data_IF_536324607137
#
_entry.id   IF_536324607137
#
_cell.length_a   1.000
_cell.length_b   1.000
_cell.length_c   1.000
_cell.angle_alpha   90.00
_cell.angle_beta   90.00
_cell.angle_gamma   90.00
#
_symmetry.space_group_name_H-M   'P 1'
#
loop_
_entity.id
_entity.type
_entity.pdbx_description
1 polymer ?
#
# COMPACT_ATOMS: atom_id res chain seq x y z
N UNK A 1 -14.30 10.93 9.35
CA UNK A 1 -12.84 11.96 9.09
C UNK A 1 -11.28 10.72 9.14
N UNK A 2 -10.60 10.61 8.27
CA UNK A 2 -9.95 9.89 8.32
C UNK A 2 -8.77 9.63 9.84
N UNK A 3 -8.61 11.07 10.04
CA UNK A 3 -7.74 11.12 11.44
C UNK A 3 -8.24 10.28 12.47
N UNK A 4 -9.52 10.43 12.82
CA UNK A 4 -10.40 9.70 13.59
C UNK A 4 -10.03 8.21 13.58
N UNK A 5 -10.20 7.42 12.24
CA UNK A 5 -9.97 6.30 12.05
C UNK A 5 -9.43 5.18 12.46
N UNK A 6 -7.93 5.97 12.82
CA UNK A 6 -6.77 4.81 13.36
C UNK A 6 -7.20 4.39 14.98
N UNK A 7 -8.06 5.51 15.45
CA UNK A 7 -8.72 5.29 17.17
C UNK A 7 -9.46 4.20 16.89
N UNK A 8 -10.61 4.55 16.02
CA UNK A 8 -11.40 3.22 15.95
C UNK A 8 -11.53 2.29 15.90
N UNK A 9 -10.37 1.99 14.99
CA UNK A 9 -9.77 0.32 14.05
C UNK A 9 -8.93 0.09 15.40
N UNK A 10 -8.35 0.54 16.30
CA UNK A 10 -7.49 -0.11 17.34
C UNK A 10 -8.58 -1.05 18.50
N UNK A 11 -9.37 -0.53 18.79
CA UNK A 11 -10.11 -1.40 19.98
C UNK A 11 -10.89 -2.51 19.03
N UNK A 12 -11.07 -2.18 17.91
CA UNK A 12 -12.01 -3.60 16.79
C UNK A 12 -10.45 -4.70 16.43
N UNK A 13 -9.60 -3.93 16.07
CA UNK A 13 -8.37 -5.08 16.22
C UNK A 13 -7.93 -5.41 17.22
N UNK A 14 -8.20 -4.97 18.47
CA UNK A 14 -7.61 -5.63 19.82
C UNK A 14 -8.48 -7.01 19.60
N UNK A 15 -9.92 -6.52 19.47
CA UNK A 15 -11.20 -7.96 19.31
C UNK A 15 -10.77 -9.05 18.29
N UNK A 16 -10.19 -8.79 17.36
CA UNK A 16 -9.59 -9.82 16.25
C UNK A 16 -8.87 -10.56 16.96
N UNK A 17 -7.77 -10.04 17.60
CA UNK A 17 -6.54 -10.58 18.01
C UNK A 17 -6.90 -11.25 19.34
N UNK A 18 -8.12 -11.14 19.87
CA UNK A 18 -8.33 -12.04 20.78
C UNK A 18 -9.09 -12.93 20.31
N UNK A 19 -9.68 -12.74 19.51
CA UNK A 19 -10.58 -13.84 19.04
C UNK A 19 -10.27 -14.99 18.01
N UNK A 20 -8.44 -14.45 17.07
CA UNK A 20 -8.30 -15.23 16.42
C UNK A 20 -6.96 -15.18 16.79
N UNK A 21 -6.47 -15.19 18.78
CA UNK A 21 -5.12 -15.61 18.95
C UNK A 21 -4.25 -16.93 18.84
N UNK A 22 -5.33 -17.91 18.89
CA UNK A 22 -4.70 -19.14 18.84
C UNK A 22 -4.17 -19.56 17.20
N UNK A 23 -5.04 -18.83 16.12
CA UNK A 23 -4.37 -19.16 14.69
C UNK A 23 -3.33 -17.77 14.71
N UNK A 24 -3.35 -16.74 15.13
CA UNK A 24 -1.86 -16.21 15.06
C UNK A 24 -0.71 -16.58 15.71
N UNK A 25 -0.53 -17.47 17.46
CA UNK A 25 -0.06 -18.00 17.73
C UNK A 25 0.58 -19.36 16.84
N UNK A 26 -0.47 -20.09 16.00
CA UNK A 26 0.25 -20.92 15.13
C UNK A 26 1.20 -20.42 13.79
N UNK A 27 0.56 -19.25 13.94
CA UNK A 27 1.46 -18.62 12.47
C UNK A 27 2.82 -18.46 13.13
N UNK A 28 3.02 -17.64 14.02
CA UNK A 28 4.07 -17.06 14.32
C UNK A 28 4.92 -18.00 14.65
N UNK A 29 4.56 -19.89 14.87
CA UNK A 29 4.98 -20.85 15.58
C UNK A 29 5.70 -21.26 14.04
N UNK A 30 5.36 -21.03 13.32
CA UNK A 30 5.35 -21.18 12.11
C UNK A 30 6.75 -20.22 11.45
N UNK A 31 7.00 -19.40 11.87
CA UNK A 31 7.98 -18.31 11.45
C UNK A 31 7.62 -17.17 10.45
N UNK A 32 5.88 -16.91 10.20
CA UNK A 32 5.39 -15.65 9.66
C UNK A 32 5.59 -14.83 10.74
N UNK A 33 6.40 -13.58 10.22
CA UNK A 33 6.07 -12.28 11.26
C UNK A 33 4.47 -11.78 11.10
N UNK A 34 3.99 -11.16 12.41
CA UNK A 34 3.04 -10.53 12.32
C UNK A 34 3.19 -9.25 12.94
N UNK A 35 2.28 -8.08 12.20
CA UNK A 35 2.25 -7.05 13.06
C UNK A 35 0.66 -6.73 12.28
N UNK A 36 -0.08 -5.13 13.29
CA UNK A 36 -1.10 -4.56 13.75
C UNK A 36 -1.49 -3.72 13.26
N UNK A 37 -0.21 -3.04 12.35
CA UNK A 37 0.16 -1.60 11.82
C UNK A 37 0.88 -0.97 12.87
N UNK A 38 1.13 0.07 12.46
CA UNK A 38 2.64 0.44 13.46
C UNK A 38 1.96 1.15 14.66
N UNK A 39 0.81 1.46 15.01
CA UNK A 39 0.17 1.68 15.79
C UNK A 39 -1.53 0.80 16.32
N UNK A 40 -1.09 -0.21 16.04
CA UNK A 40 -2.14 -1.03 16.13
C UNK A 40 -3.32 -1.25 15.51
N UNK A 41 -3.80 0.15 14.80
CA UNK A 41 -4.81 0.54 14.22
C UNK A 41 -5.01 -0.24 12.70
N UNK A 42 -4.35 -1.73 12.33
CA UNK A 42 -4.78 -2.87 11.99
C UNK A 42 -4.37 -2.35 10.33
N UNK A 43 -5.35 -3.15 9.29
CA UNK A 43 -5.27 -3.38 8.20
C UNK A 43 -5.44 -2.36 7.33
N UNK A 44 -6.83 -2.06 8.08
CA UNK A 44 -7.96 -0.26 7.11
C UNK A 44 -6.47 0.55 7.15
N UNK A 45 -5.95 0.99 8.11
CA UNK A 45 -5.14 2.34 8.03
C UNK A 45 -3.81 1.75 7.61
N UNK A 46 -3.60 0.67 7.95
CA UNK A 46 -1.93 0.40 7.05
C UNK A 46 -2.68 0.62 5.39
N UNK A 47 -3.16 -0.07 4.69
CA UNK A 47 -3.97 0.56 3.46
C UNK A 47 -3.90 1.55 3.17
N UNK A 48 -4.48 2.79 4.14
CA UNK A 48 -4.71 3.99 3.61
C UNK A 48 -3.74 4.77 3.75
N UNK A 49 -2.77 4.44 4.75
CA UNK A 49 -1.19 4.92 5.09
C UNK A 49 -0.26 4.75 3.35
N UNK A 50 -0.47 3.26 3.35
CA UNK A 50 1.22 2.99 2.59
C UNK A 50 0.42 2.56 1.42
N UNK A 51 -0.72 2.34 1.01
CA UNK A 51 -1.39 1.38 -0.21
C UNK A 51 -1.05 0.00 -0.68
N UNK A 52 0.22 -0.81 0.42
CA UNK A 52 0.90 -1.67 0.48
C UNK A 52 1.17 -2.46 1.61
N UNK A 53 2.23 -3.67 1.26
CA UNK A 53 2.72 -3.86 2.65
C UNK A 53 1.98 -4.40 3.89
N UNK A 54 0.53 -5.48 3.31
CA UNK A 54 -0.14 -6.30 3.86
C UNK A 54 -0.58 -7.61 3.41
N UNK A 55 -0.97 -7.97 4.28
CA UNK A 55 -1.14 -9.27 3.89
C UNK A 55 -2.80 -10.03 4.04
N UNK A 56 -3.71 -10.53 2.73
CA UNK A 56 -4.85 -11.06 2.85
C UNK A 56 -4.82 -12.53 2.67
N UNK A 57 -5.83 -13.40 3.75
CA UNK A 57 -5.34 -14.94 3.98
C UNK A 57 -6.62 -15.17 3.15
N UNK A 58 -6.00 -15.96 1.92
CA UNK A 58 -7.08 -16.91 0.62
C UNK A 58 -6.92 -18.43 1.07
N UNK A 59 -6.16 -18.60 2.02
CA UNK A 59 -6.25 -20.16 2.49
C UNK A 59 -4.59 -20.53 2.43
N UNK A 60 -3.34 -19.56 2.63
CA UNK A 60 -2.50 -19.75 2.56
C UNK A 60 -1.95 -19.98 4.00
N UNK A 61 -2.55 -19.08 4.67
CA UNK A 61 -2.19 -19.03 5.96
C UNK A 61 -2.31 -20.78 6.47
N UNK A 62 -3.48 -21.28 6.20
CA UNK A 62 -3.21 -22.42 6.74
C UNK A 62 -2.07 -23.29 6.62
N UNK A 63 -2.03 -23.33 5.17
CA UNK A 63 -0.80 -24.26 4.13
C UNK A 63 0.56 -24.30 5.18
N UNK A 64 0.79 -22.61 5.13
CA UNK A 64 1.85 -22.36 6.63
C UNK A 64 1.73 -22.54 7.56
N UNK A 65 1.04 -22.89 8.57
CA UNK A 65 0.65 -23.26 10.01
C UNK A 65 1.32 -24.90 9.37
N UNK A 66 0.24 -25.89 8.51
CA UNK A 66 0.72 -26.97 8.14
C UNK A 66 2.06 -27.64 8.10
N UNK A 67 3.28 -26.58 7.21
CA UNK A 67 4.38 -26.71 6.93
C UNK A 67 4.24 -26.73 5.63
N UNK A 68 3.14 -27.01 4.77
CA UNK A 68 3.06 -26.84 3.56
C UNK A 68 4.09 -26.06 2.24
N UNK A 69 3.55 -24.85 3.15
CA UNK A 69 5.20 -23.41 2.85
C UNK A 69 5.64 -22.92 3.64
N UNK A 70 6.84 -23.16 3.43
CA UNK A 70 8.13 -22.90 4.43
C UNK A 70 8.34 -21.32 4.22
N UNK A 71 9.12 -20.71 5.02
CA UNK A 71 9.19 -19.54 5.24
C UNK A 71 10.95 -19.75 5.32
N UNK A 72 11.07 -18.52 5.13
CA UNK A 72 12.72 -18.18 5.69
C UNK A 72 12.61 -16.25 5.64
N UNK A 73 12.64 -16.09 7.16
CA UNK A 73 12.25 -14.41 7.01
C UNK A 73 13.61 -13.71 7.47
N UNK A 74 13.68 -12.25 7.60
CA UNK A 74 14.83 -12.06 8.24
C UNK A 74 16.27 -12.48 7.22
N UNK A 75 16.05 -12.45 6.00
CA UNK A 75 17.17 -12.40 5.37
C UNK A 75 16.71 -12.06 3.29
N UNK A 76 17.46 -11.51 2.78
CA UNK A 76 17.62 -11.18 1.43
C UNK A 76 18.04 -12.21 0.78
N UNK A 77 17.68 -12.00 -0.76
CA UNK A 77 18.75 -12.73 -2.03
C UNK A 77 20.06 -12.12 -2.09
N UNK A 78 20.56 -12.82 -2.26
CA UNK A 78 22.36 -12.63 -2.44
C UNK A 78 22.69 -12.60 -3.65
N UNK A 79 22.24 -13.96 -4.32
CA UNK A 79 22.50 -14.27 -5.36
C UNK A 79 21.62 -15.54 -6.44
N UNK A 80 21.13 -15.71 -7.64
CA UNK A 80 20.19 -16.68 -8.13
C UNK A 80 21.36 -17.06 -8.76
N UNK A 81 21.33 -18.63 -8.50
CA UNK A 81 21.60 -19.64 -10.09
C UNK A 81 20.75 -20.34 -10.63
N UNK A 82 21.12 -21.22 -11.55
CA UNK A 82 20.57 -22.16 -12.29
C UNK A 82 19.29 -23.17 -11.43
N UNK A 83 19.69 -23.39 -10.79
CA UNK A 83 18.89 -23.95 -9.92
C UNK A 83 18.76 -23.75 -8.39
N UNK A 84 19.31 -22.64 -7.86
CA UNK A 84 18.90 -22.34 -6.55
C UNK A 84 19.22 -20.97 -6.30
N UNK A 85 18.59 -20.14 -5.03
CA UNK A 85 18.69 -19.13 -4.51
C UNK A 85 19.87 -19.20 -2.98
N UNK A 86 20.77 -18.23 -3.17
CA UNK A 86 21.67 -18.15 -2.10
C UNK A 86 21.42 -17.13 -1.62
N UNK A 87 20.74 -17.18 -0.54
CA UNK A 87 20.41 -16.02 0.89
C UNK A 87 21.91 -15.26 1.18
N UNK A 88 21.58 -14.09 2.15
CA UNK A 88 22.79 -13.38 2.81
C UNK A 88 22.56 -13.62 4.03
N UNK A 89 22.64 -15.30 4.61
CA UNK A 89 22.90 -15.75 6.07
C UNK A 89 23.84 -17.36 5.06
N UNK A 90 23.73 -17.33 3.63
CA UNK A 90 24.77 -18.03 3.53
C UNK A 90 23.76 -19.56 2.80
N UNK A 91 22.56 -19.31 3.22
CA UNK A 91 21.64 -20.45 2.83
C UNK A 91 21.76 -20.69 1.52
N UNK A 92 21.54 -22.06 0.69
CA UNK A 92 21.04 -22.12 -0.71
C UNK A 92 19.71 -22.75 -0.67
N UNK A 93 18.91 -22.60 -1.49
CA UNK A 93 17.75 -23.25 -1.33
C UNK A 93 17.78 -24.09 -3.11
N UNK A 94 17.59 -24.92 -3.12
CA UNK A 94 16.92 -25.52 -4.41
C UNK A 94 15.30 -24.99 -5.22
N UNK A 95 15.54 -24.39 -6.50
CA UNK A 95 14.72 -24.20 -6.90
C UNK A 95 14.70 -24.49 -8.32
N UNK A 96 13.48 -24.65 -8.77
CA UNK A 96 13.40 -25.22 -10.21
C UNK A 96 12.72 -23.86 -10.91
N UNK A 97 11.72 -23.02 -9.79
CA UNK A 97 11.34 -21.90 -10.20
C UNK A 97 11.12 -21.04 -9.76
N UNK A 98 11.32 -19.67 -9.95
CA UNK A 98 11.22 -18.86 -8.66
C UNK A 98 10.46 -17.20 -9.72
N UNK A 99 9.68 -17.04 -8.30
CA UNK A 99 8.36 -16.05 -8.43
C UNK A 99 8.56 -14.51 -7.91
N UNK A 100 8.97 -13.49 -8.96
CA UNK A 100 9.10 -12.19 -8.23
C UNK A 100 7.99 -11.84 -7.48
N UNK A 101 7.46 -12.00 -6.69
CA UNK A 101 6.23 -11.52 -5.62
C UNK A 101 6.63 -10.11 -5.09
N UNK A 102 7.50 -9.64 -5.02
CA UNK A 102 7.87 -8.22 -4.32
C UNK A 102 7.04 -7.03 -4.41
N UNK A 103 5.89 -6.98 -4.85
CA UNK A 103 4.98 -5.74 -4.56
C UNK A 103 4.92 -4.89 -5.96
N UNK A 104 4.38 -3.62 -5.75
CA UNK A 104 4.66 -2.88 -6.95
C UNK A 104 5.36 -1.12 -5.96
N UNK A 105 5.56 -0.63 -7.02
CA UNK A 105 6.30 0.74 -6.81
C UNK A 105 5.38 1.76 -6.66
N UNK A 106 5.54 3.17 -6.40
CA UNK A 106 4.61 4.02 -6.31
C UNK A 106 4.27 4.41 -7.58
N UNK A 107 3.18 5.19 -7.53
CA UNK A 107 2.13 5.36 -8.87
C UNK A 107 3.07 6.85 -9.53
N UNK A 108 3.42 7.87 -8.49
CA UNK A 108 4.58 8.61 -9.06
C UNK A 108 5.58 8.05 -9.54
N UNK A 109 6.22 7.31 -8.98
CA UNK A 109 7.55 6.39 -9.80
C UNK A 109 7.04 5.67 -11.50
N UNK A 110 6.02 5.69 -11.66
CA UNK A 110 5.53 4.97 -12.90
C UNK A 110 5.14 6.49 -13.40
N UNK A 111 5.21 7.39 -12.87
CA UNK A 111 4.89 9.55 -13.80
C UNK A 111 6.70 9.66 -13.82
N UNK A 112 7.40 9.47 -13.61
CA UNK A 112 8.71 9.43 -13.69
C UNK A 112 9.25 8.78 -14.82
N UNK A 113 9.11 7.42 -14.89
CA UNK A 113 9.37 6.69 -16.28
C UNK A 113 8.61 6.87 -17.32
N UNK A 114 7.70 6.90 -17.57
CA UNK A 114 6.63 6.76 -18.33
C UNK A 114 6.73 8.63 -18.95
N UNK A 115 6.48 9.30 -18.00
CA UNK A 115 5.98 11.00 -18.35
C UNK A 115 7.58 11.97 -18.47
N UNK A 116 7.99 12.19 -17.16
CA UNK A 116 9.17 12.82 -16.58
C UNK A 116 9.20 12.92 -15.03
N UNK A 117 10.62 13.16 -14.91
CA UNK A 117 10.65 13.25 -13.55
C UNK A 117 10.36 14.58 -12.94
N UNK A 118 10.34 15.23 -14.12
CA UNK A 118 9.39 16.89 -13.30
C UNK A 118 7.99 17.29 -13.45
N UNK A 119 7.31 15.99 -14.23
CA UNK A 119 5.95 15.94 -13.84
C UNK A 119 5.74 15.02 -12.65
N UNK A 120 6.21 14.01 -12.31
CA UNK A 120 6.19 13.20 -10.98
C UNK A 120 6.64 14.13 -9.71
N UNK A 121 7.42 14.98 -9.75
CA UNK A 121 8.15 15.80 -8.88
C UNK A 121 6.75 17.06 -8.66
N UNK A 122 6.22 17.21 -9.86
CA UNK A 122 5.05 18.28 -9.95
C UNK A 122 3.81 17.33 -9.06
N UNK A 123 3.55 16.26 -9.03
CA UNK A 123 2.70 15.62 -8.91
C UNK A 123 2.65 15.78 -7.70
N UNK A 124 3.64 14.97 -7.15
CA UNK A 124 4.12 14.33 -5.91
C UNK A 124 4.00 13.01 -5.08
N UNK A 125 4.12 12.71 -4.19
CA UNK A 125 3.56 11.52 -3.57
C UNK A 125 2.30 11.50 -3.78
N UNK A 126 1.96 10.08 -4.63
CA UNK A 126 0.22 9.58 -4.44
C UNK A 126 -0.03 8.35 -3.54
N UNK A 127 -1.14 8.24 -2.49
CA UNK A 127 -1.55 7.52 -1.45
C UNK A 127 -0.98 7.80 -0.33
N UNK A 128 -1.46 7.81 0.70
CA UNK A 128 -1.20 8.24 2.04
C UNK A 128 -2.17 9.23 2.32
N UNK A 129 -1.95 9.77 3.73
CA UNK A 129 -3.20 10.36 4.65
C UNK A 129 -2.13 11.28 5.42
N UNK A 130 -0.67 11.24 5.70
CA UNK A 130 0.02 12.06 6.11
C UNK A 130 0.06 11.87 7.12
N UNK A 131 0.24 10.56 7.57
CA UNK A 131 -0.47 10.00 9.32
C UNK A 131 1.07 10.41 10.46
N UNK A 132 2.64 10.72 9.55
CA UNK A 132 3.46 11.02 10.38
C UNK A 132 4.07 9.21 10.52
N UNK A 133 3.14 8.09 9.93
CA UNK A 133 3.89 6.76 10.37
C UNK A 133 4.72 6.50 9.53
N UNK A 134 5.78 5.24 9.31
CA UNK A 134 6.56 4.73 8.16
C UNK A 134 5.82 4.62 6.73
N UNK A 135 6.60 5.31 5.98
CA UNK A 135 6.17 5.21 4.61
C UNK A 135 4.98 6.07 4.51
N UNK A 136 4.16 6.58 5.18
CA UNK A 136 3.22 7.77 5.38
C UNK A 136 3.57 9.00 5.83
N UNK A 137 4.62 9.81 5.56
CA UNK A 137 5.57 11.03 5.97
C UNK A 137 3.90 12.05 5.92
N UNK A 138 4.11 13.04 6.93
CA UNK A 138 3.29 13.88 6.99
C UNK A 138 3.74 15.16 6.08
N UNK A 139 3.04 16.39 5.79
CA UNK A 139 2.10 16.89 6.80
C UNK A 139 0.53 16.12 6.48
N UNK A 140 -0.07 16.31 7.52
CA UNK A 140 -1.92 15.27 7.54
C UNK A 140 -2.54 16.17 5.95
N UNK A 141 -2.94 15.48 5.42
CA UNK A 141 -3.73 16.00 4.38
C UNK A 141 -5.23 15.79 4.45
N UNK A 142 -5.37 14.94 5.03
CA UNK A 142 -7.24 14.14 5.21
C UNK A 142 -8.03 13.92 4.53
N UNK A 143 -7.17 13.61 3.13
CA UNK A 143 -7.85 12.16 2.12
C UNK A 143 -6.25 12.10 1.42
N UNK A 144 -6.89 10.51 0.65
CA UNK A 144 -5.58 10.12 0.16
C UNK A 144 -5.03 10.76 -1.04
N UNK A 145 -3.58 11.39 -0.75
CA UNK A 145 -3.02 12.17 -2.13
C UNK A 145 -2.59 11.38 -3.06
N UNK A 146 -3.37 12.48 -4.30
CA UNK A 146 -3.20 13.16 -5.74
C UNK A 146 -4.28 11.28 -5.89
N UNK A 147 -5.12 10.78 -5.12
CA UNK A 147 -6.14 9.68 -6.22
C UNK A 147 -7.71 10.56 -6.35
N UNK A 148 -7.97 10.14 -7.19
CA UNK A 148 -9.44 10.29 -7.58
C UNK A 148 -9.25 11.92 -7.97
N UNK A 149 -8.86 12.68 -7.95
CA UNK A 149 -8.79 14.54 -7.50
C UNK A 149 -7.73 15.13 -8.63
N UNK A 150 -7.83 16.31 -8.95
CA UNK A 150 -6.71 17.01 -9.86
C UNK A 150 -5.45 17.30 -9.32
N UNK A 151 -4.59 16.77 -9.77
CA UNK A 151 -3.00 16.96 -9.49
C UNK A 151 -2.60 18.46 -9.85
N UNK A 152 -1.64 18.83 -9.06
CA UNK A 152 -0.91 20.08 -9.46
C UNK A 152 -0.14 19.82 -11.05
N UNK A 153 -0.01 18.43 -11.56
CA UNK A 153 0.06 18.48 -13.41
C UNK A 153 -1.12 18.86 -14.21
N UNK A 154 -1.42 19.89 -14.41
CA UNK A 154 -2.74 19.60 -15.19
C UNK A 154 -2.71 18.49 -16.33
N UNK A 155 -4.09 17.95 -16.90
CA UNK A 155 -4.61 16.89 -17.53
C UNK A 155 -3.90 16.05 -16.48
N UNK A 156 -3.23 15.78 -15.76
CA UNK A 156 -3.46 14.37 -14.90
C UNK A 156 -4.24 13.54 -13.66
N UNK A 157 -4.59 12.53 -13.68
CA UNK A 157 -5.30 12.09 -12.79
C UNK A 157 -4.78 11.07 -11.95
N UNK A 158 -4.95 10.30 -10.94
CA UNK A 158 -4.42 9.24 -11.12
C UNK A 158 -5.76 8.12 -10.04
N UNK A 159 -5.90 7.06 -10.89
CA UNK A 159 -7.23 6.39 -10.34
C UNK A 159 -6.37 5.15 -10.08
N UNK A 160 -6.87 3.97 -8.68
CA UNK A 160 -6.56 2.93 -8.61
C UNK A 160 -6.76 2.54 -7.20
N UNK A 161 -6.74 1.93 -5.88
CA UNK A 161 -7.06 1.38 -5.05
C UNK A 161 -8.33 0.16 -5.30
N UNK A 162 -8.51 -0.68 -4.40
CA UNK A 162 -9.57 -2.05 -4.84
C UNK A 162 -10.56 -1.70 -5.33
N UNK A 163 -11.60 -2.49 -5.46
CA UNK A 163 -12.57 -2.52 -6.43
C UNK A 163 -14.04 -1.64 -5.62
N UNK A 164 -13.76 -1.11 -4.32
CA UNK A 164 -14.61 -1.04 -3.36
C UNK A 164 -14.45 0.34 -3.71
N UNK A 165 -13.06 1.36 -3.34
CA UNK A 165 -12.87 2.89 -3.87
C UNK A 165 -12.32 2.86 -5.39
N UNK A 166 -12.06 2.04 -6.51
CA UNK A 166 -12.39 2.25 -7.90
C UNK A 166 -13.90 2.40 -8.34
N UNK A 167 -14.59 1.52 -7.64
CA UNK A 167 -16.39 1.82 -7.85
C UNK A 167 -16.71 3.05 -7.80
N UNK A 168 -16.56 3.55 -6.48
CA UNK A 168 -16.77 4.28 -5.15
C UNK A 168 -16.55 5.75 -6.21
N UNK A 169 -15.17 5.74 -6.74
CA UNK A 169 -14.25 7.21 -6.96
C UNK A 169 -14.42 7.55 -8.29
N UNK A 170 -14.66 6.18 -9.51
CA UNK A 170 -14.87 6.12 -10.88
C UNK A 170 -15.53 7.26 -11.30
N UNK A 171 -16.79 7.16 -10.66
CA UNK A 171 -18.05 8.42 -10.53
C UNK A 171 -17.63 9.89 -10.85
N UNK A 172 -17.17 10.03 -9.02
CA UNK A 172 -16.90 11.22 -9.30
C UNK A 172 -15.19 11.93 -10.16
N UNK A 173 -14.76 11.01 -10.60
CA UNK A 173 -13.44 11.87 -11.64
C UNK A 173 -14.44 11.52 -13.20
N UNK A 174 -15.40 10.75 -13.31
CA UNK A 174 -15.64 11.04 -14.81
C UNK A 174 -16.29 12.08 -15.04
N UNK A 175 -17.30 12.51 -13.42
CA UNK A 175 -17.73 13.99 -13.38
C UNK A 175 -17.31 14.71 -13.61
N UNK A 176 -16.18 15.03 -12.74
CA UNK A 176 -14.90 15.66 -12.90
C UNK A 176 -14.00 16.18 -14.20
N UNK A 177 -14.09 15.32 -15.01
CA UNK A 177 -13.06 15.42 -16.19
C UNK A 177 -14.44 15.79 -17.29
N UNK A 178 -15.93 15.65 -16.81
CA UNK A 178 -17.02 15.57 -17.94
C UNK A 178 -17.47 17.37 -17.55
N UNK A 179 -16.95 17.92 -16.58
CA UNK A 179 -17.39 19.64 -16.57
C UNK A 179 -16.93 20.30 -16.89
N UNK A 180 -15.02 19.80 -16.74
CA UNK A 180 -13.81 20.17 -17.81
C UNK A 180 -14.11 20.48 -19.14
N UNK A 181 -14.69 19.52 -19.43
CA UNK A 181 -14.91 18.87 -21.01
C UNK A 181 -15.81 19.82 -21.06
N UNK A 182 -16.99 20.05 -20.57
CA UNK A 182 -17.84 21.20 -21.13
C UNK A 182 -17.68 22.85 -20.66
N UNK A 183 -16.25 22.88 -20.07
CA UNK A 183 -15.65 24.04 -19.93
C UNK A 183 -16.70 25.31 -18.97
N UNK A 184 -17.01 24.07 -17.95
CA UNK A 184 -17.93 24.78 -16.71
C UNK A 184 -16.31 24.71 -15.34
N UNK A 185 -16.11 25.77 -14.66
CA UNK A 185 -15.67 26.08 -13.53
C UNK A 185 -15.53 25.06 -12.51
N UNK A 186 -14.56 24.72 -12.42
CA UNK A 186 -14.14 22.91 -11.43
C UNK A 186 -12.96 23.47 -10.81
N UNK A 187 -13.66 24.51 -9.62
CA UNK A 187 -12.57 25.07 -8.61
C UNK A 187 -11.92 24.03 -7.98
N UNK A 188 -10.73 23.95 -7.60
CA UNK A 188 -10.17 23.06 -6.72
C UNK A 188 -10.03 23.74 -5.70
N UNK A 189 -10.79 23.08 -4.21
CA UNK A 189 -10.61 23.42 -2.97
C UNK A 189 -9.33 22.97 -1.80
N UNK A 190 -8.27 23.76 -1.33
CA UNK A 190 -7.57 23.04 -0.09
C UNK A 190 -6.83 22.15 -1.17
N UNK A 191 -6.21 22.53 -2.35
CA UNK A 191 -4.70 22.11 -2.39
C UNK A 191 -3.17 23.01 -2.10
N UNK A 192 -3.00 22.13 -1.59
CA UNK A 192 -1.45 22.68 -0.70
C UNK A 192 -0.40 22.53 -1.63
N UNK A 193 0.91 22.72 -0.72
CA UNK A 193 2.00 22.66 -1.29
C UNK A 193 2.10 20.99 -1.82
N UNK A 194 3.47 21.07 -2.40
CA UNK A 194 3.80 19.82 -2.68
C UNK A 194 5.27 19.19 -1.80
N UNK A 195 5.10 18.29 -1.15
CA UNK A 195 5.83 17.81 0.64
C UNK A 195 6.90 16.83 -0.22
N UNK A 196 6.61 16.04 -1.23
CA UNK A 196 7.44 14.64 -1.37
C UNK A 196 7.44 14.00 -2.75
N UNK A 197 8.76 14.77 -3.10
CA UNK A 197 8.98 14.53 -4.69
C UNK A 197 9.40 13.07 -5.01
N UNK A 198 9.58 12.50 -5.95
CA UNK A 198 9.71 10.98 -6.35
C UNK A 198 10.92 10.54 -6.53
#
# INVERSE_FOLDING_TARGET
>A
PYKLLAGLQVPMYDQIREQDAEFYDRLSKAGFLLDFGEDESGLVMKYMRRGSGYYIDVGASQMIIDGKIKLKSGVNIERIKEHSVVLTDGTELSADLIVYATGYGSMNGWAAKLISQEVADRVGKCWGLGSETAKDPGPWEGELRNMWKPTHQPGLWFHGGNLHQSRHYSQFLALQLKARMEGMDTTVYGMGPVHHLS
#
